data_IF_704364725445
#
_entry.id   IF_704364725445
#
_cell.length_a   1.000
_cell.length_b   1.000
_cell.length_c   1.000
_cell.angle_alpha   90.00
_cell.angle_beta   90.00
_cell.angle_gamma   90.00
#
_symmetry.space_group_name_H-M   'P 1'
#
loop_
_entity.id
_entity.type
_entity.pdbx_description
1 polymer ?
#
# COMPACT_ATOMS: atom_id res chain seq x y z
N UNK A 1 28.74 15.34 -34.13
CA UNK A 1 27.77 15.62 -33.55
C UNK A 1 26.31 14.65 -32.62
N UNK A 2 26.99 13.34 -33.00
CA UNK A 2 25.73 12.70 -32.28
C UNK A 2 25.80 12.27 -30.27
N UNK A 3 26.55 12.58 -29.78
CA UNK A 3 26.99 12.16 -28.17
C UNK A 3 26.01 13.26 -27.43
N UNK A 4 25.79 14.92 -28.13
CA UNK A 4 25.17 16.04 -27.70
C UNK A 4 23.30 15.69 -27.57
N UNK A 5 23.24 14.89 -28.56
CA UNK A 5 21.69 14.47 -29.24
C UNK A 5 20.98 13.58 -27.87
N UNK A 6 21.97 12.37 -27.76
CA UNK A 6 21.86 10.99 -27.09
C UNK A 6 21.71 11.94 -25.43
N UNK A 7 23.02 12.84 -24.62
CA UNK A 7 21.91 13.06 -23.13
C UNK A 7 20.83 14.12 -23.14
N UNK A 8 20.54 14.68 -24.35
CA UNK A 8 18.98 15.58 -24.17
C UNK A 8 18.45 14.84 -24.39
N UNK A 9 18.36 13.54 -25.22
CA UNK A 9 17.27 12.26 -25.08
C UNK A 9 17.37 11.55 -23.43
N UNK A 10 18.54 11.49 -23.30
CA UNK A 10 18.41 10.71 -21.95
C UNK A 10 17.70 11.82 -20.55
N UNK A 11 17.98 12.64 -21.02
CA UNK A 11 17.56 14.31 -19.76
C UNK A 11 15.68 13.87 -19.90
N UNK A 12 15.92 13.97 -21.43
CA UNK A 12 14.05 13.80 -21.42
C UNK A 12 13.78 12.82 -21.06
N UNK A 13 13.66 11.52 -20.93
CA UNK A 13 13.62 10.08 -20.43
C UNK A 13 13.76 10.44 -18.76
N UNK A 14 14.44 10.93 -18.51
CA UNK A 14 14.77 11.30 -16.51
C UNK A 14 13.79 11.76 -16.50
N UNK A 15 13.69 13.04 -16.90
CA UNK A 15 12.15 14.05 -16.76
C UNK A 15 10.64 13.64 -16.52
N UNK A 16 10.66 12.73 -18.14
CA UNK A 16 9.54 11.64 -17.81
C UNK A 16 8.37 10.47 -17.18
N UNK A 17 9.79 10.50 -16.36
CA UNK A 17 9.79 9.00 -15.16
C UNK A 17 9.50 9.79 -14.02
N UNK A 18 9.85 11.08 -13.58
CA UNK A 18 9.38 11.51 -12.09
C UNK A 18 7.84 11.93 -12.49
N UNK A 19 7.00 12.52 -13.59
CA UNK A 19 5.97 12.44 -13.20
C UNK A 19 4.85 11.24 -13.05
N UNK A 20 5.42 9.97 -12.94
CA UNK A 20 4.22 8.82 -12.00
C UNK A 20 4.46 9.32 -10.56
N UNK A 21 5.27 9.86 -9.85
CA UNK A 21 4.52 9.63 -8.39
C UNK A 21 3.37 10.21 -8.09
N UNK A 22 2.69 9.17 -7.25
CA UNK A 22 1.17 9.58 -6.84
C UNK A 22 1.15 11.06 -5.93
N UNK A 23 0.96 11.83 -6.09
CA UNK A 23 0.99 13.43 -5.04
C UNK A 23 -0.13 12.64 -4.48
N UNK A 24 0.56 13.09 -2.88
CA UNK A 24 -0.47 12.49 -1.91
C UNK A 24 -1.71 13.35 -1.65
N UNK A 25 -2.56 12.46 -2.12
CA UNK A 25 -4.12 13.19 -2.18
C UNK A 25 -4.51 13.39 -0.42
N UNK A 26 -4.73 14.38 -0.52
CA UNK A 26 -5.61 15.04 0.93
C UNK A 26 -6.66 13.76 1.54
N UNK A 27 -6.01 13.47 2.99
CA UNK A 27 -6.93 12.36 3.29
C UNK A 27 -6.56 11.16 2.58
N UNK A 28 -6.33 9.64 4.07
CA UNK A 28 -6.49 8.47 3.46
C UNK A 28 -8.08 8.42 3.71
N UNK A 29 -8.72 7.24 2.76
CA UNK A 29 -9.60 6.75 2.27
C UNK A 29 -9.72 5.24 2.94
N UNK A 30 -10.39 4.44 3.04
CA UNK A 30 -10.81 2.93 2.97
C UNK A 30 -10.06 2.48 1.77
N UNK A 31 -10.58 3.01 0.88
CA UNK A 31 -9.78 2.47 -0.59
C UNK A 31 -9.14 2.50 -1.35
N UNK A 32 -8.25 3.91 -0.43
CA UNK A 32 -6.90 3.68 -1.07
C UNK A 32 -6.27 2.48 0.51
N UNK A 33 -6.42 2.62 1.52
CA UNK A 33 -5.99 1.83 2.60
C UNK A 33 -6.08 0.76 2.01
N UNK A 34 -7.30 -0.10 1.48
CA UNK A 34 -7.67 -1.59 0.59
C UNK A 34 -6.63 -1.70 -0.15
N UNK A 35 -6.46 -0.88 -0.92
CA UNK A 35 -5.84 -0.67 -2.27
C UNK A 35 -4.20 -1.14 -2.26
N UNK A 36 -3.94 -0.05 -1.08
CA UNK A 36 -2.43 0.19 -0.41
C UNK A 36 -1.73 -1.34 0.32
N UNK A 37 -3.20 -2.13 0.90
CA UNK A 37 -3.10 -3.32 1.56
C UNK A 37 -2.88 -4.61 0.76
N UNK A 38 -3.26 -4.74 -0.76
CA UNK A 38 -3.12 -5.52 -1.52
C UNK A 38 -1.61 -5.39 -2.30
N UNK A 39 -0.40 -4.29 -1.99
CA UNK A 39 0.51 -3.73 -2.89
C UNK A 39 1.67 -4.37 -2.31
N UNK A 40 2.46 -5.51 -3.38
CA UNK A 40 3.56 -6.70 -3.19
C UNK A 40 4.47 -5.98 -1.87
N UNK A 41 4.91 -4.66 -1.76
CA UNK A 41 5.23 -3.82 -0.81
C UNK A 41 5.21 -4.54 0.72
N UNK A 42 3.88 -4.19 0.65
CA UNK A 42 3.34 -3.54 2.09
C UNK A 42 3.03 -5.41 2.91
N UNK A 43 2.12 -6.32 1.74
CA UNK A 43 2.14 -8.25 1.91
C UNK A 43 3.84 -8.32 2.23
N UNK A 44 4.78 -8.12 1.80
CA UNK A 44 6.43 -8.53 2.60
C UNK A 44 6.19 -9.56 1.30
N UNK A 45 5.87 -9.59 -0.01
CA UNK A 45 5.68 -10.59 -0.90
C UNK A 45 6.85 -11.65 -1.16
N UNK A 46 7.17 -12.65 -1.02
CA UNK A 46 8.18 -13.41 -1.44
C UNK A 46 8.28 -14.54 -1.92
N UNK A 47 8.99 -14.98 -2.81
CA UNK A 47 8.76 -16.61 -2.96
C UNK A 47 10.18 -16.92 -1.67
N UNK A 48 9.35 -18.00 -1.23
CA UNK A 48 9.77 -18.82 -0.29
C UNK A 48 10.15 -19.89 -0.38
N UNK A 49 10.43 -20.68 -1.96
CA UNK A 49 10.81 -21.48 -2.66
C UNK A 49 9.72 -22.25 -3.71
N UNK A 50 10.22 -23.53 -4.10
CA UNK A 50 9.66 -24.01 -4.92
C UNK A 50 8.71 -25.86 -4.51
N UNK A 51 7.50 -25.71 -4.84
CA UNK A 51 6.85 -27.47 -4.45
C UNK A 51 6.97 -28.28 -5.79
N UNK A 52 7.44 -29.41 -5.48
CA UNK A 52 7.24 -30.35 -6.87
C UNK A 52 5.73 -31.21 -6.27
N UNK A 53 5.22 -31.55 -7.02
CA UNK A 53 4.39 -32.60 -6.98
C UNK A 53 3.42 -33.42 -8.22
N UNK A 54 2.99 -34.70 -7.80
CA UNK A 54 3.40 -35.60 -9.35
C UNK A 54 1.19 -35.81 -9.73
N UNK A 55 1.10 -35.03 -10.89
CA UNK A 55 0.38 -35.32 -11.90
C UNK A 55 0.27 -36.63 -12.50
N UNK A 56 -0.88 -36.96 -12.32
CA UNK A 56 -0.71 -38.26 -13.01
C UNK A 56 -2.13 -38.30 -14.11
N UNK A 57 -2.03 -38.78 -15.32
CA UNK A 57 -3.24 -38.70 -16.60
C UNK A 57 -3.07 -40.14 -17.09
N UNK A 58 -4.12 -40.36 -18.15
CA UNK A 58 -4.13 -41.51 -17.82
C UNK A 58 -2.55 -42.52 -19.36
N UNK A 59 -1.71 -41.18 -19.72
CA UNK A 59 -0.18 -41.22 -20.54
C UNK A 59 0.20 -41.31 -19.21
N UNK A 60 0.45 -41.46 -18.25
CA UNK A 60 1.77 -41.68 -17.05
C UNK A 60 1.49 -40.20 -16.42
N UNK A 61 2.59 -40.39 -15.29
CA UNK A 61 2.36 -39.13 -13.98
C UNK A 61 4.05 -38.51 -15.02
N UNK A 62 3.54 -37.29 -14.43
CA UNK A 62 4.70 -36.05 -14.85
C UNK A 62 4.84 -35.66 -13.40
N UNK A 63 5.83 -34.82 -12.93
CA UNK A 63 6.66 -34.01 -11.45
C UNK A 63 5.96 -32.49 -12.10
N UNK A 64 5.60 -32.00 -11.42
CA UNK A 64 4.82 -30.29 -11.65
C UNK A 64 5.44 -29.28 -10.66
N UNK A 65 5.61 -28.33 -11.28
CA UNK A 65 6.62 -27.80 -10.12
C UNK A 65 5.95 -26.40 -10.24
N UNK A 66 5.66 -25.94 -8.87
CA UNK A 66 4.44 -24.89 -8.53
C UNK A 66 5.65 -24.02 -7.51
N UNK A 67 5.23 -22.55 -7.39
CA UNK A 67 6.01 -21.74 -6.90
C UNK A 67 5.41 -21.61 -5.48
N UNK A 68 5.85 -21.35 -4.30
CA UNK A 68 5.68 -21.21 -3.03
C UNK A 68 6.06 -20.01 -2.88
N UNK A 69 4.60 -19.37 -2.22
CA UNK A 69 4.91 -17.33 -2.61
C UNK A 69 4.34 -18.14 -0.66
N UNK A 70 5.35 -16.59 0.28
CA UNK A 70 5.22 -16.77 1.76
C UNK A 70 4.47 -14.68 1.41
N UNK A 71 3.56 -14.35 2.02
CA UNK A 71 2.67 -13.37 2.00
C UNK A 71 2.26 -12.60 3.71
N UNK A 72 2.09 -11.73 4.12
CA UNK A 72 2.01 -11.19 5.52
C UNK A 72 0.63 -10.25 4.71
N UNK A 73 -0.96 -11.11 5.54
CA UNK A 73 -2.51 -9.99 5.11
C UNK A 73 -2.15 -9.29 6.12
N UNK A 74 -2.42 -7.69 6.28
CA UNK A 74 -2.37 -6.97 7.03
C UNK A 74 -4.13 -7.02 7.38
N UNK A 75 -4.57 -7.68 8.64
CA UNK A 75 -5.75 -7.66 8.96
C UNK A 75 -6.51 -6.51 10.24
N UNK A 76 -5.50 -5.83 10.56
CA UNK A 76 -5.80 -4.19 11.12
C UNK A 76 -5.25 -3.12 10.58
N UNK A 77 -5.30 -2.11 11.03
CA UNK A 77 -4.72 -0.72 10.31
C UNK A 77 -4.37 -0.01 11.92
N UNK A 78 -3.56 0.27 12.34
CA UNK A 78 -3.37 1.17 13.18
C UNK A 78 -3.28 2.73 12.63
N UNK A 79 -3.65 3.87 13.38
CA UNK A 79 -3.52 5.26 13.08
C UNK A 79 -2.64 6.10 14.31
N UNK A 80 -1.81 6.60 14.09
CA UNK A 80 -0.86 7.43 15.44
C UNK A 80 -1.47 8.79 15.02
N UNK A 81 -2.01 9.66 15.71
CA UNK A 81 -1.82 11.06 15.33
C UNK A 81 -2.07 12.21 17.21
N UNK A 82 -1.98 13.32 16.85
CA UNK A 82 -2.26 14.19 18.27
C UNK A 82 -2.88 14.40 18.72
N UNK A 83 -4.11 14.76 18.30
CA UNK A 83 -5.49 15.04 18.68
C UNK A 83 -6.28 14.21 17.98
N UNK A 84 -7.59 14.65 18.81
CA UNK A 84 -8.97 13.47 18.32
C UNK A 84 -9.16 14.50 17.53
N UNK A 85 -10.04 13.61 16.46
CA UNK A 85 -10.46 14.11 14.85
C UNK A 85 -9.27 14.39 14.16
N UNK A 86 -7.98 14.61 14.44
CA UNK A 86 -7.19 14.34 13.31
C UNK A 86 -6.25 13.05 12.70
N UNK A 87 -7.52 12.32 12.71
CA UNK A 87 -6.58 10.86 12.18
C UNK A 87 -7.36 11.32 10.68
N UNK A 88 -5.64 10.91 9.87
CA UNK A 88 -6.01 11.19 8.59
C UNK A 88 -7.36 10.36 7.26
N UNK A 89 -6.81 9.33 8.60
CA UNK A 89 -7.80 8.21 7.84
C UNK A 89 -9.75 8.70 8.15
N UNK A 90 -10.14 9.91 7.00
CA UNK A 90 -11.40 10.33 6.80
C UNK A 90 -12.12 9.99 7.22
N UNK A 91 -12.72 8.64 7.16
CA UNK A 91 -13.72 7.57 7.84
C UNK A 91 -13.81 7.47 9.23
N UNK A 92 -12.66 7.59 10.10
CA UNK A 92 -11.93 7.34 11.28
C UNK A 92 -11.66 8.67 11.90
N UNK A 93 -11.88 9.88 11.14
CA UNK A 93 -11.48 11.12 11.77
C UNK A 93 -13.08 11.32 12.95
N UNK A 94 -14.10 11.44 12.58
CA UNK A 94 -15.04 11.44 13.09
C UNK A 94 -15.10 10.25 14.53
N UNK A 95 -14.81 9.27 14.40
CA UNK A 95 -15.17 8.20 15.10
C UNK A 95 -13.74 8.72 16.39
N UNK A 96 -12.91 9.22 15.78
CA UNK A 96 -11.55 9.72 17.10
C UNK A 96 -11.75 10.83 17.58
N UNK A 97 -12.54 11.92 17.00
CA UNK A 97 -13.06 13.26 17.57
C UNK A 97 -14.14 12.74 19.18
N UNK A 98 -14.81 11.68 18.52
CA UNK A 98 -16.12 10.75 19.40
C UNK A 98 -15.18 10.41 20.39
N UNK A 99 -14.36 10.17 20.38
CA UNK A 99 -13.60 8.56 21.28
C UNK A 99 -13.83 9.05 22.68
N UNK A 100 -12.48 10.37 22.65
CA UNK A 100 -12.17 10.95 24.17
C UNK A 100 -13.61 11.30 25.07
N UNK A 101 -14.74 11.07 25.10
CA UNK A 101 -15.49 11.57 25.93
C UNK A 101 -15.98 13.00 26.33
N UNK A 102 -16.35 13.15 26.88
CA UNK A 102 -17.23 14.27 27.24
C UNK A 102 -15.94 15.53 27.21
N UNK A 103 -14.92 15.23 27.60
CA UNK A 103 -13.54 15.85 28.19
C UNK A 103 -13.21 16.22 27.07
N UNK A 104 -13.30 15.15 26.17
CA UNK A 104 -12.75 16.09 24.34
C UNK A 104 -13.80 16.72 23.77
N UNK A 105 -14.80 16.88 24.08
CA UNK A 105 -16.17 17.23 23.15
C UNK A 105 -16.03 18.94 23.90
N UNK A 106 -15.77 18.92 25.49
CA UNK A 106 -15.87 20.56 26.11
C UNK A 106 -14.69 20.79 25.36
N UNK A 107 -13.43 19.90 25.16
CA UNK A 107 -11.93 20.86 24.80
C UNK A 107 -12.44 21.30 23.26
N UNK A 108 -12.92 20.38 22.57
CA UNK A 108 -13.37 20.73 21.14
C UNK A 108 -14.05 22.04 20.96
N UNK A 109 -15.48 22.40 21.70
CA UNK A 109 -15.80 23.49 21.66
C UNK A 109 -15.80 24.88 22.08
N UNK A 110 -14.10 24.62 23.02
CA UNK A 110 -13.56 25.91 23.97
C UNK A 110 -12.34 25.96 22.76
N UNK A 111 -12.03 25.23 22.22
CA UNK A 111 -11.09 25.44 21.16
C UNK A 111 -11.30 25.92 19.41
N UNK A 112 -12.31 26.19 19.31
CA UNK A 112 -13.04 26.51 18.30
C UNK A 112 -13.42 27.48 18.59
#
# INVERSE_FOLDING_TARGET
>A
MTRQSYRRRLAGVLLLGCSLVPVAEAGLNTATLVASAASPSCISWRISGICYWLKCGWGGCRIRTSVRVSHFIPEAVVSAYHAPGENPWQEMSLVSGAAGGIENAVTGVLSG
#
